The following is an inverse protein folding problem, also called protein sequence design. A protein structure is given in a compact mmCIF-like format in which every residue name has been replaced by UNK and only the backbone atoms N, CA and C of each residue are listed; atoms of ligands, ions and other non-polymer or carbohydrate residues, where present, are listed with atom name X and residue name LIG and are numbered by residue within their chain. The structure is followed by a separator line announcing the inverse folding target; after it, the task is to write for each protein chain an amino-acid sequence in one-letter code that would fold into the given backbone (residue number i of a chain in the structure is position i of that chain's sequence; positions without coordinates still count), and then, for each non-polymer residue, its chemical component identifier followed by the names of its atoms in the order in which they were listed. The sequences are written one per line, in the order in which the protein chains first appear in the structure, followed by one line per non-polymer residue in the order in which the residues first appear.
data_IF_591136527453
#
_entry.id   IF_591136527453
#
_cell.length_a   1.000
_cell.length_b   1.000
_cell.length_c   1.000
_cell.angle_alpha   90.00
_cell.angle_beta   90.00
_cell.angle_gamma   90.00
#
_symmetry.space_group_name_H-M   'P 1'
#
loop_
_entity.id
_entity.type
_entity.pdbx_description
1 polymer ?
#
# COMPACT_ATOMS: atom_id res chain seq x y z
N UNK A 1 4.91 35.46 60.78
CA UNK A 1 4.28 35.64 59.09
C UNK A 1 4.94 34.72 58.13
N UNK A 2 4.80 33.55 57.74
CA UNK A 2 4.90 32.61 56.88
C UNK A 2 3.64 31.23 57.42
N UNK A 3 2.50 31.36 56.95
CA UNK A 3 1.25 30.95 57.28
C UNK A 3 0.38 30.93 56.12
N UNK A 4 0.96 31.23 54.49
CA UNK A 4 -0.16 31.11 53.83
C UNK A 4 0.47 30.79 52.34
N UNK A 5 0.67 29.25 52.51
CA UNK A 5 1.22 28.71 51.12
C UNK A 5 -0.03 27.72 50.69
N UNK A 6 -1.33 28.08 50.24
CA UNK A 6 -2.13 27.12 49.72
C UNK A 6 -1.05 26.13 48.97
N UNK A 7 -1.71 25.00 49.12
CA UNK A 7 -1.47 23.52 48.27
C UNK A 7 -1.70 23.94 47.24
N UNK A 8 -1.05 23.46 45.96
CA UNK A 8 -0.89 23.35 44.73
C UNK A 8 -2.48 22.84 44.31
N UNK A 9 -3.26 23.19 43.39
CA UNK A 9 -3.88 22.73 42.80
C UNK A 9 -4.39 20.81 42.44
N UNK A 10 -4.93 19.93 43.10
CA UNK A 10 -4.99 18.58 42.75
C UNK A 10 -5.00 18.70 41.45
N UNK A 11 -4.38 18.28 40.44
CA UNK A 11 -4.39 17.84 39.15
C UNK A 11 -5.05 16.44 39.10
N UNK A 12 -6.01 16.85 38.63
CA UNK A 12 -7.11 15.37 38.25
C UNK A 12 -6.37 14.48 37.56
N UNK A 13 -5.66 14.96 36.55
CA UNK A 13 -4.97 14.09 35.32
C UNK A 13 -3.73 13.32 35.51
N UNK A 14 -2.82 13.57 36.61
CA UNK A 14 -2.39 13.15 37.61
C UNK A 14 -2.81 11.67 38.46
N UNK A 15 -3.66 11.51 39.02
CA UNK A 15 -4.32 10.38 39.18
C UNK A 15 -5.16 9.55 38.27
N UNK A 16 -5.50 9.68 37.10
CA UNK A 16 -6.08 8.56 36.07
C UNK A 16 -4.45 7.95 35.42
N UNK A 17 -3.45 8.79 35.57
CA UNK A 17 -1.73 8.38 34.71
C UNK A 17 -1.74 7.43 35.96
N UNK A 18 -1.96 7.48 37.52
CA UNK A 18 -1.41 6.69 38.32
C UNK A 18 -2.53 4.84 38.44
N UNK A 19 -3.68 4.76 38.16
CA UNK A 19 -4.58 4.61 37.95
C UNK A 19 -4.70 3.42 36.56
N UNK A 20 -4.06 3.60 35.91
CA UNK A 20 -3.93 3.38 33.82
C UNK A 20 -3.39 1.60 34.44
N UNK A 21 -4.14 1.02 33.85
CA UNK A 21 -3.38 -0.17 33.94
C UNK A 21 -1.92 -0.37 33.09
N UNK A 22 -1.27 -1.26 33.68
CA UNK A 22 0.22 -0.99 33.49
C UNK A 22 -0.23 -1.29 31.61
N UNK A 23 0.32 -0.86 31.07
CA UNK A 23 0.63 -0.43 29.13
C UNK A 23 1.42 -1.88 28.97
N UNK A 24 0.99 -2.90 28.30
CA UNK A 24 1.89 -3.66 28.19
C UNK A 24 2.99 -3.45 27.31
N UNK A 25 4.49 -4.08 27.20
CA UNK A 25 5.84 -3.51 27.11
C UNK A 25 5.40 -3.42 25.52
N UNK A 26 4.82 -3.64 25.08
CA UNK A 26 4.87 -3.30 23.75
C UNK A 26 3.39 -2.34 23.43
N UNK A 27 3.71 -0.93 22.76
CA UNK A 27 2.35 -0.04 22.41
C UNK A 27 1.26 -0.86 21.61
N UNK A 28 0.54 -0.41 21.12
CA UNK A 28 -0.57 -0.89 20.06
C UNK A 28 0.05 -1.60 18.97
N UNK A 29 0.75 -2.34 19.35
CA UNK A 29 1.07 -3.68 17.93
C UNK A 29 0.15 -5.06 18.47
N UNK A 30 -1.36 -4.79 18.02
CA UNK A 30 -2.13 -5.92 18.44
C UNK A 30 -1.90 -7.31 18.04
N UNK A 31 -0.62 -7.41 17.36
CA UNK A 31 0.07 -8.53 16.39
C UNK A 31 1.37 -9.10 16.87
N UNK A 32 1.78 -9.82 17.24
CA UNK A 32 3.02 -11.02 17.73
C UNK A 32 3.57 -10.24 16.66
N UNK A 33 5.04 -9.51 16.51
CA UNK A 33 5.68 -8.92 15.33
C UNK A 33 6.20 -10.31 14.62
N UNK A 34 5.61 -10.14 13.39
CA UNK A 34 6.19 -11.29 12.14
C UNK A 34 6.84 -11.18 11.25
N UNK A 35 7.73 -9.45 11.75
CA UNK A 35 8.80 -9.46 11.03
C UNK A 35 9.83 -9.33 10.91
N UNK A 36 10.32 -11.22 11.50
CA UNK A 36 11.75 -11.30 10.79
C UNK A 36 11.33 -13.25 10.87
N UNK A 37 10.07 -13.52 9.86
CA UNK A 37 10.03 -14.99 10.37
C UNK A 37 9.39 -15.28 8.82
N UNK A 38 9.71 -16.30 8.71
CA UNK A 38 8.97 -17.34 6.78
C UNK A 38 7.67 -16.42 6.51
N UNK A 39 6.88 -16.36 7.45
CA UNK A 39 5.63 -15.82 7.36
C UNK A 39 5.53 -13.96 6.80
N UNK A 40 6.57 -13.09 7.29
CA UNK A 40 7.11 -11.92 6.88
C UNK A 40 7.07 -12.31 5.19
N UNK A 41 7.79 -13.27 4.88
CA UNK A 41 8.48 -13.32 3.59
C UNK A 41 7.37 -13.87 2.34
N UNK A 42 5.79 -14.21 3.11
CA UNK A 42 5.02 -14.73 2.39
C UNK A 42 4.24 -13.36 2.30
N UNK A 43 3.88 -12.40 3.28
CA UNK A 43 3.25 -11.83 3.07
C UNK A 43 3.95 -10.20 2.03
N UNK A 44 5.21 -10.43 2.11
CA UNK A 44 6.05 -9.53 1.25
C UNK A 44 6.08 -9.94 -0.37
N UNK A 45 5.54 -11.45 -0.52
CA UNK A 45 5.54 -12.17 -1.58
C UNK A 45 4.35 -12.01 -2.29
N UNK A 46 2.79 -11.78 -1.29
CA UNK A 46 1.93 -11.51 -1.63
C UNK A 46 1.77 -10.31 -2.01
N UNK A 47 2.25 -8.94 -1.62
CA UNK A 47 2.17 -7.79 -1.66
C UNK A 47 2.93 -7.20 -3.26
N UNK A 48 4.27 -7.88 -3.48
CA UNK A 48 4.76 -7.39 -4.56
C UNK A 48 3.98 -8.66 -5.70
N UNK A 49 3.88 -9.50 -5.61
CA UNK A 49 3.06 -10.49 -6.43
C UNK A 49 1.83 -10.23 -7.21
N UNK A 50 1.12 -9.95 -5.87
CA UNK A 50 -0.70 -9.02 -6.26
C UNK A 50 -0.01 -7.47 -7.11
N UNK A 51 0.73 -6.61 -6.82
CA UNK A 51 1.19 -5.36 -7.07
C UNK A 51 1.10 -5.77 -8.67
N UNK A 52 2.13 -6.76 -8.79
CA UNK A 52 2.39 -6.97 -10.37
C UNK A 52 1.54 -7.50 -11.08
N UNK A 53 1.07 -8.48 -10.44
CA UNK A 53 -0.30 -8.88 -11.35
C UNK A 53 -1.48 -8.01 -11.63
N UNK A 54 -1.54 -6.92 -10.71
CA UNK A 54 -2.54 -5.71 -10.94
C UNK A 54 -2.11 -4.70 -11.44
N UNK A 55 -0.56 -4.76 -12.10
CA UNK A 55 0.09 -3.71 -12.99
C UNK A 55 -0.39 -4.58 -14.44
N UNK A 56 0.03 -5.80 -14.63
CA UNK A 56 -0.32 -6.05 -15.38
C UNK A 56 -1.78 -6.55 -16.69
N UNK A 57 -1.94 -6.98 -15.10
CA UNK A 57 -3.92 -6.54 -15.28
C UNK A 57 -4.45 -5.24 -15.91
N UNK A 58 -3.77 -3.95 -15.57
CA UNK A 58 -4.02 -3.02 -16.10
C UNK A 58 -3.72 -2.57 -17.68
N UNK A 59 -2.21 -3.38 -17.64
CA UNK A 59 -1.70 -3.32 -18.95
C UNK A 59 -2.37 -3.83 -20.23
N UNK A 60 -2.95 -4.98 -19.85
CA UNK A 60 -3.63 -5.74 -20.93
C UNK A 60 -5.42 -5.00 -20.70
N UNK A 61 -5.84 -4.87 -19.65
CA UNK A 61 -6.90 -4.08 -20.03
C UNK A 61 -6.79 -2.77 -21.13
N UNK A 62 -5.72 -1.86 -20.75
CA UNK A 62 -5.49 -0.73 -21.52
C UNK A 62 -4.97 -1.25 -23.13
N UNK A 63 -4.48 -2.51 -23.48
CA UNK A 63 -4.39 -3.14 -25.07
C UNK A 63 -5.93 -3.83 -25.20
N UNK A 64 -7.02 -3.79 -24.41
CA UNK A 64 -8.00 -4.65 -24.65
C UNK A 64 -8.99 -2.66 -25.08
N UNK A 65 -8.22 -2.05 -24.63
CA UNK A 65 -9.27 -0.24 -24.85
C UNK A 65 -8.49 0.07 -26.31
N UNK A 66 -6.78 0.26 -26.73
CA UNK A 66 -6.51 0.94 -27.57
C UNK A 66 -7.02 -0.24 -28.48
N UNK A 67 -7.43 -1.41 -29.03
CA UNK A 67 -7.89 -2.76 -29.97
C UNK A 67 -9.23 -2.22 -30.33
N UNK A 68 -10.05 -1.33 -29.08
CA UNK A 68 -11.51 -1.00 -29.34
C UNK A 68 -11.43 0.35 -30.41
N UNK A 69 -10.35 0.96 -30.18
CA UNK A 69 -9.94 2.09 -30.82
C UNK A 69 -9.68 2.28 -32.25
N UNK A 70 -8.71 0.73 -32.19
CA UNK A 70 -8.38 0.43 -33.65
C UNK A 70 -9.31 -0.52 -34.82
N UNK A 71 -10.17 -1.13 -33.93
CA UNK A 71 -11.02 -2.04 -34.44
C UNK A 71 -12.52 -2.28 -34.50
N UNK A 72 -12.85 -0.49 -33.52
CA UNK A 72 -14.16 -0.70 -33.33
C UNK A 72 -14.94 -1.88 -32.35
N UNK A 73 -14.20 -2.75 -32.23
CA UNK A 73 -14.85 -3.91 -31.35
C UNK A 73 -15.12 -3.82 -30.11
N UNK A 74 -15.79 -3.90 -29.25
CA UNK A 74 -16.07 -3.17 -27.54
C UNK A 74 -15.79 -3.84 -27.17
N UNK A 75 -14.59 -3.49 -26.33
CA UNK A 75 -14.00 -3.70 -24.80
C UNK A 75 -14.64 -4.52 -24.15
N UNK A 76 -15.52 -4.81 -23.57
CA UNK A 76 -16.62 -5.73 -22.94
C UNK A 76 -17.31 -6.94 -23.96
N UNK A 77 -16.80 -7.17 -25.10
CA UNK A 77 -16.92 -8.17 -25.61
C UNK A 77 -16.07 -9.12 -26.08
N UNK A 78 -14.48 -8.53 -25.46
CA UNK A 78 -13.36 -9.11 -25.65
C UNK A 78 -13.07 -10.20 -24.36
N UNK A 79 -12.81 -11.58 -23.78
CA UNK A 79 -12.68 -12.32 -23.38
C UNK A 79 -11.42 -12.15 -22.10
N UNK A 80 -10.39 -11.37 -23.10
CA UNK A 80 -9.25 -11.02 -22.44
C UNK A 80 -9.45 -9.90 -21.85
N UNK A 81 -10.18 -8.72 -21.60
CA UNK A 81 -10.46 -7.87 -20.85
C UNK A 81 -10.79 -8.28 -19.46
N UNK A 82 -11.96 -9.35 -19.70
CA UNK A 82 -12.22 -9.92 -18.25
C UNK A 82 -11.59 -10.65 -17.85
N UNK A 83 -10.83 -11.54 -18.14
CA UNK A 83 -9.78 -12.04 -17.42
C UNK A 83 -8.70 -11.20 -16.91
N UNK A 84 -8.15 -9.78 -17.89
CA UNK A 84 -7.79 -8.95 -16.67
C UNK A 84 -8.55 -8.08 -15.63
N UNK A 85 -9.60 -8.05 -15.91
CA UNK A 85 -10.32 -7.66 -14.80
C UNK A 85 -10.06 -8.66 -13.29
N UNK A 86 -10.30 -9.82 -13.63
CA UNK A 86 -10.33 -10.60 -12.90
C UNK A 86 -8.66 -11.17 -12.25
N UNK A 87 -7.72 -10.74 -12.76
CA UNK A 87 -6.38 -10.50 -12.41
C UNK A 87 -6.27 -9.45 -11.45
N UNK A 88 -6.78 -8.72 -11.48
CA UNK A 88 -6.97 -7.11 -11.05
C UNK A 88 -7.57 -7.03 -9.61
N UNK A 89 -8.41 -7.99 -9.97
CA UNK A 89 -9.65 -8.50 -8.31
C UNK A 89 -8.93 -9.35 -8.11
N UNK A 90 -7.79 -10.32 -8.26
CA UNK A 90 -6.99 -10.85 -7.73
C UNK A 90 -5.67 -10.88 -7.02
N UNK A 91 -5.74 -9.76 -7.70
CA UNK A 91 -4.39 -8.88 -7.16
C UNK A 91 -4.75 -8.33 -5.38
N UNK A 92 -5.60 -7.52 -5.74
CA UNK A 92 -6.47 -6.58 -4.91
C UNK A 92 -6.53 -7.24 -3.41
N UNK A 93 -6.96 -8.56 -3.63
CA UNK A 93 -7.47 -9.75 -2.25
C UNK A 93 -6.03 -10.37 -2.01
N UNK A 94 -4.52 -10.57 -2.76
CA UNK A 94 -3.32 -10.46 -2.66
C UNK A 94 -3.30 -9.69 -1.60
N UNK A 95 -2.92 -8.36 -2.30
CA UNK A 95 -2.94 -7.14 -1.70
C UNK A 95 -3.63 -7.05 -0.23
N UNK A 96 -4.61 -7.10 0.06
CA UNK A 96 -5.32 -7.25 1.39
C UNK A 96 -4.74 -8.28 2.22
N UNK A 97 -4.39 -9.92 1.55
CA UNK A 97 -4.13 -10.84 2.11
C UNK A 97 -2.66 -10.40 2.84
N UNK A 98 -1.56 -9.69 2.12
CA UNK A 98 -0.61 -9.16 2.41
C UNK A 98 -0.60 -8.61 3.76
N UNK A 99 -1.45 -7.55 4.20
CA UNK A 99 -1.95 -7.06 5.74
C UNK A 99 -2.08 -7.86 6.69
N UNK A 100 -2.67 -8.88 6.88
CA UNK A 100 -2.32 -9.95 7.68
C UNK A 100 -0.99 -10.89 7.79
N UNK A 101 -0.09 -10.92 6.96
CA UNK A 101 1.49 -11.09 7.56
C UNK A 101 2.14 -10.52 7.67
N UNK A 102 2.10 -8.55 7.22
CA UNK A 102 3.30 -7.72 7.23
C UNK A 102 2.27 -6.35 7.91
N UNK A 103 2.87 -5.78 8.36
CA UNK A 103 2.42 -4.70 8.94
C UNK A 103 2.15 -3.78 7.32
N UNK A 104 1.03 -2.57 7.82
CA UNK A 104 1.22 -1.54 6.74
C UNK A 104 2.33 -0.64 6.80
N UNK A 105 2.82 -0.09 6.81
CA UNK A 105 4.30 0.35 6.95
C UNK A 105 5.48 -0.42 5.63
N UNK A 106 5.29 -1.76 6.25
CA UNK A 106 6.14 -2.49 4.61
C UNK A 106 5.34 -2.29 3.36
N UNK A 107 4.16 -2.81 3.32
CA UNK A 107 3.36 -3.02 2.26
C UNK A 107 3.03 -1.35 1.38
N UNK A 108 3.06 -0.72 2.38
CA UNK A 108 2.59 1.00 1.55
C UNK A 108 3.97 0.96 0.68
N UNK A 109 5.48 0.84 0.68
CA UNK A 109 6.56 1.22 -0.01
C UNK A 109 5.99 -0.05 -1.02
N UNK A 110 5.70 -0.86 -0.97
CA UNK A 110 5.57 -1.98 -2.19
C UNK A 110 4.64 -1.47 -3.45
N UNK A 111 3.74 -0.41 -3.10
CA UNK A 111 2.64 -0.47 -3.79
C UNK A 111 3.24 0.60 -4.64
N UNK A 112 4.07 1.60 -4.02
CA UNK A 112 4.66 2.52 -5.15
C UNK A 112 5.55 2.01 -6.21
N UNK A 113 6.02 0.47 -5.97
CA UNK A 113 7.11 -0.20 -6.87
C UNK A 113 5.91 -0.51 -7.61
N UNK A 114 4.70 -0.79 -7.49
CA UNK A 114 3.91 -1.04 -8.96
C UNK A 114 3.69 -0.34 -9.60
N UNK A 115 3.49 1.23 -9.35
CA UNK A 115 3.42 1.90 -10.21
C UNK A 115 4.66 2.03 -11.23
N UNK A 116 6.00 1.94 -11.14
CA UNK A 116 6.74 2.05 -11.80
C UNK A 116 6.93 0.50 -12.30
N UNK A 117 6.74 -0.54 -11.93
CA UNK A 117 6.33 -1.98 -12.66
C UNK A 117 5.10 -1.57 -13.95
N UNK A 118 4.25 -0.93 -13.41
CA UNK A 118 2.93 -0.63 -14.27
C UNK A 118 3.77 0.33 -15.54
N UNK A 119 4.52 1.39 -15.15
CA UNK A 119 4.60 2.01 -16.35
C UNK A 119 5.62 1.48 -17.13
N UNK A 120 6.86 0.77 -16.76
CA UNK A 120 7.91 0.27 -17.81
C UNK A 120 6.95 -1.06 -18.66
N UNK A 121 6.15 -1.76 -17.80
CA UNK A 121 5.41 -2.51 -18.47
C UNK A 121 4.41 -1.67 -20.01
N UNK A 122 3.68 -0.78 -19.83
CA UNK A 122 3.19 -0.19 -20.54
C UNK A 122 3.94 0.95 -21.60
N UNK A 123 4.97 1.07 -21.31
CA UNK A 123 6.24 1.54 -22.38
C UNK A 123 6.76 -0.11 -23.06
N UNK A 124 6.43 -0.75 -22.51
CA UNK A 124 8.00 -1.96 -23.55
C UNK A 124 6.35 -2.92 -23.92
N UNK A 125 4.97 -2.97 -23.64
CA UNK A 125 3.95 -3.52 -24.27
C UNK A 125 3.44 -3.18 -25.29
N UNK A 126 3.09 -1.87 -25.09
CA UNK A 126 1.97 -0.72 -25.72
C UNK A 126 2.87 0.33 -26.65
N UNK A 127 4.25 0.13 -26.45
CA UNK A 127 5.23 1.22 -27.04
C UNK A 127 5.01 2.46 -26.75
N UNK A 128 3.87 2.74 -25.39
CA UNK A 128 4.05 4.19 -25.49
C UNK A 128 5.49 4.83 -24.88
N UNK A 129 5.26 5.99 -25.54
CA UNK A 129 6.40 7.11 -24.96
C UNK A 129 5.97 7.51 -23.36
N UNK A 130 7.31 7.55 -22.72
CA UNK A 130 7.34 7.73 -21.09
C UNK A 130 7.71 9.24 -20.98
N UNK A 131 6.65 10.19 -21.15
CA UNK A 131 6.15 11.67 -20.63
C UNK A 131 7.26 11.75 -19.76
N UNK A 132 7.81 13.28 -19.46
CA UNK A 132 8.14 13.47 -18.13
C UNK A 132 7.25 13.83 -17.30
N UNK A 133 6.54 13.95 -16.90
CA UNK A 133 4.97 14.30 -16.35
C UNK A 133 5.14 12.84 -15.73
N UNK A 134 5.37 11.82 -16.55
CA UNK A 134 5.14 10.27 -15.53
C UNK A 134 6.42 9.82 -14.74
N UNK A 135 7.38 10.81 -15.64
CA UNK A 135 8.72 10.38 -14.55
C UNK A 135 8.63 11.60 -13.26
N UNK A 136 8.15 12.36 -13.03
CA UNK A 136 7.59 13.29 -12.12
C UNK A 136 6.98 13.10 -11.02
N UNK A 137 5.65 12.36 -11.32
CA UNK A 137 4.84 11.18 -10.85
C UNK A 137 5.69 10.51 -9.74
N UNK A 138 6.40 9.72 -10.70
CA UNK A 138 7.00 8.05 -10.38
C UNK A 138 8.15 8.74 -9.55
N UNK A 139 8.58 9.99 -9.40
CA UNK A 139 9.68 10.48 -8.27
C UNK A 139 8.38 11.08 -7.05
N UNK A 140 7.75 11.71 -7.46
CA UNK A 140 6.67 11.96 -6.04
C UNK A 140 6.00 10.83 -5.59
N UNK A 141 5.85 10.08 -6.03
CA UNK A 141 5.02 9.01 -5.52
C UNK A 141 6.56 8.47 -4.33
N UNK A 142 7.70 7.84 -5.06
CA UNK A 142 8.25 7.50 -3.87
C UNK A 142 8.99 8.32 -3.31
N UNK A 143 8.73 9.46 -3.32
CA UNK A 143 9.45 10.42 -1.83
C UNK A 143 8.17 10.22 -1.09
N UNK A 144 6.71 10.45 -1.24
CA UNK A 144 5.55 10.51 -0.78
C UNK A 144 5.80 9.52 -0.09
N UNK A 145 6.09 8.02 -0.32
CA UNK A 145 5.99 6.66 -0.10
C UNK A 145 7.44 6.24 0.97
N UNK A 146 8.53 7.37 0.46
CA UNK A 146 9.27 7.31 1.89
C UNK A 146 8.77 8.25 3.31
N UNK A 147 8.90 9.23 2.96
CA UNK A 147 7.79 10.37 3.95
C UNK A 147 6.78 9.49 4.60
N UNK A 148 5.88 8.55 4.52
CA UNK A 148 5.14 7.98 5.85
C UNK A 148 5.83 6.78 6.08
N UNK A 149 7.33 6.46 6.08
CA UNK A 149 8.16 5.42 6.57
C UNK A 149 9.08 5.82 7.81
N UNK A 150 9.73 6.98 7.33
CA UNK A 150 9.89 7.94 7.89
C UNK A 150 9.54 8.82 9.34
#
# INVERSE_FOLDING_TARGET
MLSDIAPPPSQPSLMLLSNAPPQPPNGPGLLPTFESGPLFLVGVGLAVGGNTLIACSLTLQKFCVNREVATGVKTGSMPLFWLALAGMIGGEVGNFAAFGFCSQTVVSPLGAVSVIVNTVLAAVFLGEKIYSQTIIGIALTLVGSVGVVL
#
